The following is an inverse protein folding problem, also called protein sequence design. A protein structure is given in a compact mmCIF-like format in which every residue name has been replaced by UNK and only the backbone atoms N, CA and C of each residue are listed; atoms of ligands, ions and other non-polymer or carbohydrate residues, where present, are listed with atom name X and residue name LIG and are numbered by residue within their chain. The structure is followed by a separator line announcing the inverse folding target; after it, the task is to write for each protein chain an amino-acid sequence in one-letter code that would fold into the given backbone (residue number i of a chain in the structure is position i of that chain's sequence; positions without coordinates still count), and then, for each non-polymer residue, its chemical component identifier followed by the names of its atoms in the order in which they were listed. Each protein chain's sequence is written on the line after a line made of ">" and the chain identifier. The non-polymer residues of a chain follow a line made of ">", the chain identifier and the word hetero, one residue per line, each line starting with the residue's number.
data_IF_806782111942
#
_entry.id   IF_806782111942
#
_cell.length_a   1.000
_cell.length_b   1.000
_cell.length_c   1.000
_cell.angle_alpha   90.00
_cell.angle_beta   90.00
_cell.angle_gamma   90.00
#
_symmetry.space_group_name_H-M   'P 1'
#
loop_
_entity.id
_entity.type
_entity.pdbx_description
1 polymer ?
#
# COMPACT_ATOMS: atom_id res chain seq x y z
N UNK A 1 68.08 -26.88 43.23
CA UNK A 1 67.53 -25.28 42.96
C UNK A 1 66.71 -25.90 41.47
N UNK A 2 65.32 -26.05 42.15
CA UNK A 2 64.24 -24.92 41.73
C UNK A 2 64.36 -24.20 40.36
N UNK A 3 63.13 -24.20 39.66
CA UNK A 3 62.45 -23.24 39.29
C UNK A 3 61.30 -24.22 38.08
N UNK A 4 59.67 -24.97 38.60
CA UNK A 4 59.14 -24.39 38.03
C UNK A 4 57.94 -24.29 36.83
N UNK A 5 57.36 -25.08 36.56
CA UNK A 5 55.72 -25.47 36.07
C UNK A 5 55.54 -24.20 35.71
N UNK A 6 54.74 -24.10 33.94
CA UNK A 6 54.65 -23.06 32.93
C UNK A 6 53.36 -23.89 32.53
N UNK A 7 52.12 -23.78 33.03
CA UNK A 7 50.53 -24.50 32.33
C UNK A 7 50.57 -23.10 31.04
N UNK A 8 50.74 -23.92 29.91
CA UNK A 8 50.42 -22.75 28.76
C UNK A 8 48.51 -23.01 28.38
N UNK A 9 48.06 -21.96 28.80
CA UNK A 9 46.66 -22.02 28.39
C UNK A 9 46.07 -22.37 27.07
N UNK A 10 45.21 -23.41 27.22
CA UNK A 10 44.11 -23.69 25.97
C UNK A 10 43.65 -22.13 25.61
N UNK A 11 43.47 -21.47 23.85
CA UNK A 11 43.13 -20.50 23.41
C UNK A 11 41.88 -20.89 22.65
N UNK A 12 41.21 -20.14 23.10
CA UNK A 12 39.42 -20.36 23.02
C UNK A 12 38.90 -20.36 21.28
N UNK A 13 38.28 -21.13 21.32
CA UNK A 13 37.18 -21.85 19.96
C UNK A 13 37.50 -20.28 19.14
N UNK A 14 37.79 -21.18 17.71
CA UNK A 14 37.56 -20.21 16.44
C UNK A 14 36.19 -21.30 15.70
N UNK A 15 35.42 -20.86 16.23
CA UNK A 15 34.02 -21.49 15.94
C UNK A 15 34.19 -21.04 13.85
N UNK A 16 34.12 -21.88 13.45
CA UNK A 16 34.18 -22.24 12.09
C UNK A 16 32.41 -21.50 11.73
N UNK A 17 32.82 -20.25 10.64
CA UNK A 17 31.19 -19.70 10.17
C UNK A 17 30.42 -21.00 10.07
N UNK A 18 29.34 -21.50 10.61
CA UNK A 18 28.41 -22.31 10.34
C UNK A 18 28.08 -21.84 8.63
N UNK A 19 27.47 -22.72 7.56
CA UNK A 19 27.27 -22.94 6.26
C UNK A 19 26.24 -21.79 6.50
N UNK A 20 26.55 -20.79 5.53
CA UNK A 20 24.96 -19.51 5.53
C UNK A 20 23.87 -20.76 4.67
N UNK A 21 23.28 -21.02 6.14
CA UNK A 21 21.59 -21.45 5.32
C UNK A 21 20.82 -20.73 4.20
N UNK A 22 21.16 -21.31 2.94
CA UNK A 22 20.75 -20.89 1.73
C UNK A 22 18.82 -20.35 2.65
N UNK A 23 18.65 -19.15 2.66
CA UNK A 23 17.37 -18.36 2.76
C UNK A 23 16.47 -19.04 1.82
N UNK A 24 15.66 -19.43 2.37
CA UNK A 24 13.76 -20.46 1.95
C UNK A 24 13.34 -19.00 0.79
N UNK A 25 12.76 -19.69 -0.26
CA UNK A 25 12.28 -18.24 -0.84
C UNK A 25 10.58 -18.34 0.28
N UNK A 26 10.54 -17.59 0.49
CA UNK A 26 9.37 -17.12 1.75
C UNK A 26 8.50 -16.37 0.83
N UNK A 27 7.61 -16.65 0.31
CA UNK A 27 6.89 -15.44 -0.50
C UNK A 27 7.03 -14.11 0.28
N UNK A 28 6.46 -13.08 -0.30
CA UNK A 28 7.12 -11.34 0.42
C UNK A 28 6.56 -11.34 1.79
N UNK A 29 7.75 -11.23 2.56
CA UNK A 29 7.48 -11.25 3.77
C UNK A 29 6.76 -9.49 3.96
N UNK A 30 5.89 -9.76 5.32
CA UNK A 30 5.31 -8.66 5.66
C UNK A 30 6.16 -7.01 5.27
N UNK A 31 7.42 -7.67 5.72
CA UNK A 31 8.57 -6.33 5.80
C UNK A 31 8.91 -5.69 4.38
N UNK A 32 9.25 -7.11 3.54
CA UNK A 32 9.21 -7.03 2.30
C UNK A 32 8.04 -6.08 1.63
N UNK A 33 6.62 -6.28 1.65
CA UNK A 33 5.50 -5.52 0.84
C UNK A 33 5.66 -4.28 1.87
N UNK A 34 5.82 -4.01 2.95
CA UNK A 34 6.10 -2.04 3.48
C UNK A 34 6.83 -1.86 2.98
N UNK A 35 8.02 -2.34 2.48
CA UNK A 35 9.14 -1.69 1.86
C UNK A 35 9.27 -1.16 0.64
N UNK A 36 8.33 -2.28 -0.29
CA UNK A 36 7.85 -2.22 -1.38
C UNK A 36 6.58 -0.48 -1.43
N UNK A 37 5.81 -1.01 -0.98
CA UNK A 37 4.89 0.58 -0.56
C UNK A 37 5.54 1.92 -0.22
N UNK A 38 6.95 2.03 0.57
CA UNK A 38 7.40 3.15 0.92
C UNK A 38 8.12 3.24 -0.54
N UNK A 39 8.59 2.21 -1.27
CA UNK A 39 9.53 2.47 -2.16
C UNK A 39 8.40 3.02 -3.39
N UNK A 40 7.33 2.91 -3.77
CA UNK A 40 5.78 3.38 -4.41
C UNK A 40 5.38 4.67 -3.61
N UNK A 41 5.84 5.30 -2.71
CA UNK A 41 5.57 6.24 -1.83
C UNK A 41 4.21 5.80 -1.06
N UNK A 42 3.62 4.81 -1.69
CA UNK A 42 2.37 4.90 -1.14
C UNK A 42 2.26 4.46 0.49
N UNK A 43 1.35 5.40 1.39
CA UNK A 43 0.95 5.32 2.45
C UNK A 43 0.75 4.06 3.43
N UNK A 44 1.23 3.66 4.47
CA UNK A 44 0.81 2.78 5.19
C UNK A 44 -0.58 2.53 5.39
N UNK A 45 -1.38 1.42 5.48
CA UNK A 45 -2.53 1.28 6.27
C UNK A 45 -2.51 1.25 7.44
N UNK A 46 -3.72 1.80 8.83
CA UNK A 46 -3.54 2.09 9.97
C UNK A 46 -3.63 0.88 10.56
N UNK A 47 -4.74 -0.28 9.94
CA UNK A 47 -4.61 -1.67 10.73
C UNK A 47 -3.25 -2.25 10.27
N UNK A 48 -2.14 -1.92 9.37
CA UNK A 48 -1.19 -2.75 9.36
C UNK A 48 -1.19 -4.37 8.73
N UNK A 49 -2.69 -4.56 8.04
CA UNK A 49 -2.99 -5.89 7.90
C UNK A 49 -2.33 -6.87 6.71
N UNK A 50 -1.37 -7.74 6.55
CA UNK A 50 -1.26 -8.16 5.60
C UNK A 50 -2.13 -7.98 4.11
N UNK A 51 -3.53 -8.16 4.52
CA UNK A 51 -4.33 -8.34 3.17
C UNK A 51 -4.09 -7.20 3.26
N UNK A 52 -4.46 -6.00 3.45
CA UNK A 52 -4.46 -4.56 3.17
C UNK A 52 -3.15 -4.28 2.38
N UNK A 53 -2.16 -4.49 2.95
CA UNK A 53 -0.95 -4.19 2.23
C UNK A 53 -0.65 -4.65 0.95
N UNK A 54 -1.17 -6.11 0.48
CA UNK A 54 -1.01 -7.01 -1.06
C UNK A 54 -2.28 -5.75 -1.44
N UNK A 55 -3.34 -5.65 -1.01
CA UNK A 55 -4.59 -5.02 -2.07
C UNK A 55 -3.81 -3.36 -2.44
N UNK A 56 -2.56 -2.81 -1.10
CA UNK A 56 -2.42 -1.56 -1.94
C UNK A 56 -1.36 -1.76 -3.11
N UNK A 57 -0.78 -3.03 -2.99
CA UNK A 57 0.76 -2.88 -3.95
C UNK A 57 -0.05 -3.26 -4.84
N UNK A 58 -1.07 -4.27 -5.04
CA UNK A 58 -1.84 -4.46 -6.44
C UNK A 58 -2.44 -3.27 -6.90
N UNK A 59 -3.61 -2.77 -6.34
CA UNK A 59 -4.11 -1.84 -7.21
C UNK A 59 -3.30 -0.43 -6.86
N UNK A 60 -2.71 0.28 -6.27
CA UNK A 60 -1.90 1.47 -6.08
C UNK A 60 -0.88 1.37 -6.91
N UNK A 61 -1.04 2.66 -7.88
CA UNK A 61 0.04 2.62 -8.70
C UNK A 61 0.91 3.85 -7.61
N UNK A 62 0.52 4.57 -7.34
CA UNK A 62 1.29 5.74 -6.68
C UNK A 62 0.66 5.97 -5.35
N UNK A 63 1.89 6.44 -4.17
CA UNK A 63 1.19 7.29 -3.19
C UNK A 63 0.69 8.60 -3.16
N UNK A 64 0.24 9.47 -4.44
CA UNK A 64 -0.02 10.60 -4.34
C UNK A 64 -1.81 10.39 -4.96
N UNK A 65 -2.74 10.23 -4.25
CA UNK A 65 -4.30 10.47 -4.25
C UNK A 65 -4.44 11.81 -5.17
N UNK A 66 -5.46 11.45 -5.12
CA UNK A 66 -6.57 12.03 -5.95
C UNK A 66 -7.50 12.98 -4.76
N UNK A 67 -7.95 14.27 -5.30
CA UNK A 67 -8.58 14.85 -4.63
C UNK A 67 -9.67 15.35 -5.25
N UNK A 68 -10.92 15.05 -5.62
CA UNK A 68 -12.09 14.86 -6.79
C UNK A 68 -13.24 15.71 -5.76
N UNK A 69 -14.30 16.51 -7.11
CA UNK A 69 -15.61 16.66 -6.71
C UNK A 69 -16.32 16.22 -7.67
N UNK A 70 -17.69 15.52 -7.25
CA UNK A 70 -18.71 15.24 -8.20
C UNK A 70 -19.11 16.09 -8.80
N UNK A 71 -19.35 16.55 -10.27
CA UNK A 71 -20.51 17.01 -10.54
C UNK A 71 -21.80 16.71 -10.59
N UNK A 72 -22.63 17.69 -10.52
CA UNK A 72 -24.21 17.46 -10.49
C UNK A 72 -24.44 16.28 -11.33
N UNK A 73 -25.50 15.66 -10.88
CA UNK A 73 -25.67 13.98 -11.54
C UNK A 73 -24.99 13.26 -12.15
N UNK A 74 -23.67 13.15 -11.61
CA UNK A 74 -22.81 12.33 -12.25
C UNK A 74 -23.21 10.81 -12.14
N UNK A 75 -24.17 10.30 -10.53
CA UNK A 75 -24.32 9.02 -10.31
C UNK A 75 -25.14 8.38 -11.63
N UNK A 76 -26.60 8.86 -11.55
CA UNK A 76 -27.39 8.09 -12.20
C UNK A 76 -27.25 7.11 -13.00
N UNK A 77 -26.39 8.04 -14.09
CA UNK A 77 -26.29 7.03 -15.63
C UNK A 77 -24.96 6.19 -15.46
N UNK A 78 -24.41 5.82 -14.07
CA UNK A 78 -23.08 5.43 -14.12
C UNK A 78 -23.53 4.17 -12.55
N UNK A 79 -24.86 3.05 -12.53
CA UNK A 79 -24.65 2.57 -11.71
C UNK A 79 -23.50 1.52 -11.61
N UNK A 80 -23.01 0.95 -13.00
CA UNK A 80 -22.28 -0.16 -13.13
C UNK A 80 -20.97 0.49 -13.21
N UNK A 81 -20.58 1.45 -12.97
CA UNK A 81 -19.05 2.28 -12.91
C UNK A 81 -18.58 2.59 -11.62
N UNK A 82 -17.39 2.44 -11.53
CA UNK A 82 -16.69 2.92 -10.30
C UNK A 82 -17.29 4.45 -9.51
N UNK A 83 -17.89 5.16 -10.60
CA UNK A 83 -18.56 6.19 -9.84
C UNK A 83 -19.40 6.23 -9.14
N UNK A 84 -20.32 5.23 -9.33
CA UNK A 84 -21.22 4.31 -8.24
C UNK A 84 -20.73 5.13 -6.67
N UNK A 85 -19.07 4.70 -6.78
CA UNK A 85 -19.12 4.35 -5.25
C UNK A 85 -19.20 6.22 -4.23
N UNK A 86 -19.11 6.87 -5.28
CA UNK A 86 -19.26 8.43 -5.04
C UNK A 86 -20.45 8.49 -4.62
N UNK A 87 -21.30 8.39 -4.18
CA UNK A 87 -22.49 8.93 -3.46
C UNK A 87 -22.83 9.86 -2.11
N UNK A 88 -21.68 10.20 -1.40
CA UNK A 88 -21.75 11.48 -0.62
C UNK A 88 -22.39 12.45 -1.13
N UNK A 89 -22.45 13.84 -0.27
CA UNK A 89 -23.50 14.85 -0.59
C UNK A 89 -22.57 15.52 -1.42
N UNK A 90 -23.57 16.35 -2.49
CA UNK A 90 -22.58 16.85 -3.53
C UNK A 90 -21.66 17.95 -3.20
N UNK A 91 -21.18 18.11 -1.98
CA UNK A 91 -20.04 19.44 -2.03
C UNK A 91 -19.10 18.34 -1.23
N UNK A 92 -19.25 17.46 -1.08
CA UNK A 92 -17.91 16.16 -0.52
C UNK A 92 -16.58 16.47 -1.13
N UNK A 93 -15.45 16.31 -0.69
CA UNK A 93 -14.25 16.15 -1.39
C UNK A 93 -13.67 14.57 -1.08
N UNK A 94 -13.58 14.16 -2.20
CA UNK A 94 -12.96 12.68 -2.22
C UNK A 94 -11.63 12.27 -2.18
N UNK A 95 -11.04 11.58 -1.21
CA UNK A 95 -9.28 11.18 -2.01
C UNK A 95 -9.98 10.16 -1.90
N UNK A 96 -9.13 9.70 -3.26
CA UNK A 96 -9.24 8.24 -3.81
C UNK A 96 -7.73 8.00 -4.09
N UNK A 97 -7.03 6.74 -4.10
CA UNK A 97 -5.85 6.21 -4.32
C UNK A 97 -5.38 6.64 -6.10
N UNK A 98 -4.15 6.69 -6.29
CA UNK A 98 -4.01 6.41 -7.45
C UNK A 98 -4.44 5.30 -8.20
N UNK A 99 -4.81 4.85 -8.94
CA UNK A 99 -5.31 3.50 -9.26
C UNK A 99 -6.34 3.88 -10.46
N UNK A 100 -6.24 2.23 -11.48
CA UNK A 100 -7.27 2.14 -12.34
C UNK A 100 -8.85 2.22 -12.09
N UNK A 101 -9.03 2.57 -10.94
CA UNK A 101 -10.09 2.93 -10.87
C UNK A 101 -10.37 3.99 -10.57
N UNK A 102 -9.35 5.04 -10.05
CA UNK A 102 -9.39 6.23 -10.30
C UNK A 102 -9.04 6.97 -11.71
N UNK A 103 -8.56 6.62 -12.48
CA UNK A 103 -8.67 6.65 -13.72
C UNK A 103 -10.14 6.77 -14.66
N UNK A 104 -9.99 5.45 -14.50
CA UNK A 104 -11.98 5.28 -14.53
C UNK A 104 -12.68 6.26 -14.27
N UNK A 105 -13.14 7.21 -13.60
CA UNK A 105 -13.53 8.02 -12.40
C UNK A 105 -13.31 9.25 -13.47
N UNK A 106 -12.12 9.44 -13.40
CA UNK A 106 -11.59 10.70 -14.05
C UNK A 106 -12.26 10.94 -15.30
N UNK A 107 -11.75 9.97 -16.29
CA UNK A 107 -12.14 9.56 -17.59
C UNK A 107 -13.57 9.63 -17.83
N UNK A 108 -14.53 9.69 -17.45
CA UNK A 108 -15.92 10.06 -17.03
C UNK A 108 -16.11 11.74 -17.90
N UNK A 109 -15.21 12.12 -17.08
CA UNK A 109 -15.20 14.12 -16.66
C UNK A 109 -16.60 14.38 -16.37
N UNK A 110 -16.67 13.59 -14.80
CA UNK A 110 -18.00 13.86 -14.34
C UNK A 110 -17.50 14.39 -13.04
N UNK A 111 -16.30 14.10 -12.70
CA UNK A 111 -15.21 14.69 -11.68
C UNK A 111 -14.50 16.13 -11.73
N UNK A 112 -14.33 16.85 -10.69
CA UNK A 112 -13.70 17.58 -10.76
C UNK A 112 -12.15 17.33 -9.81
N UNK A 113 -11.28 17.36 -10.73
CA UNK A 113 -10.20 17.43 -9.84
C UNK A 113 -9.36 18.31 -9.39
N UNK A 114 -9.46 18.56 -7.71
CA UNK A 114 -9.23 19.70 -7.16
C UNK A 114 -7.56 19.70 -6.51
N UNK A 115 -6.89 18.65 -6.89
CA UNK A 115 -5.56 18.25 -6.35
C UNK A 115 -5.17 17.05 -6.20
N UNK A 116 -3.83 16.68 -6.02
CA UNK A 116 -3.18 15.50 -5.16
C UNK A 116 -2.78 15.97 -4.15
N UNK A 117 -3.01 14.94 -3.11
CA UNK A 117 -1.99 14.63 -1.82
C UNK A 117 -1.99 13.17 -1.20
N UNK A 118 -0.92 13.23 -0.99
CA UNK A 118 -0.33 11.89 -0.15
C UNK A 118 -1.31 11.15 0.66
N UNK A 119 -2.15 11.95 1.55
CA UNK A 119 -2.82 11.68 2.87
C UNK A 119 -4.11 12.42 2.79
N UNK A 120 -5.18 11.64 3.10
CA UNK A 120 -6.40 12.62 2.78
C UNK A 120 -6.29 13.70 4.23
N UNK A 121 -7.81 14.53 4.35
CA UNK A 121 -7.15 15.44 4.91
C UNK A 121 -8.69 14.76 6.19
N UNK A 122 -9.09 15.60 7.23
CA UNK A 122 -10.08 14.78 8.50
C UNK A 122 -11.57 15.20 7.98
N UNK A 123 -11.81 16.26 6.37
CA UNK A 123 -12.79 16.50 5.79
C UNK A 123 -12.88 16.02 4.28
N UNK A 124 -12.59 14.72 4.11
CA UNK A 124 -12.21 14.18 3.08
C UNK A 124 -12.92 12.96 3.63
N UNK A 125 -13.87 12.44 2.22
CA UNK A 125 -14.09 11.08 2.22
C UNK A 125 -13.37 10.11 1.31
N UNK A 126 -12.82 9.67 2.39
CA UNK A 126 -11.49 8.37 1.72
C UNK A 126 -12.71 6.93 1.06
N UNK A 127 -12.26 7.07 0.25
CA UNK A 127 -12.65 5.64 -1.11
C UNK A 127 -11.77 5.09 -1.58
N UNK A 128 -11.36 3.86 -0.78
CA UNK A 128 -10.23 2.75 -1.46
C UNK A 128 -10.96 1.82 -2.56
N UNK A 129 -9.73 1.28 -3.39
CA UNK A 129 -10.70 0.43 -4.26
C UNK A 129 -11.74 -0.98 -3.30
N UNK A 130 -12.29 -1.43 -4.22
CA UNK A 130 -13.06 -2.39 -3.26
C UNK A 130 -12.55 -3.67 -3.69
N UNK A 131 -12.13 -4.61 -2.67
CA UNK A 131 -11.60 -6.48 -2.99
C UNK A 131 -12.20 -6.34 -4.62
N UNK A 132 -13.55 -6.75 -4.67
CA UNK A 132 -14.58 -6.99 -5.22
C UNK A 132 -14.28 -6.49 -6.94
N UNK A 133 -13.88 -4.96 -6.95
CA UNK A 133 -13.42 -4.47 -7.96
C UNK A 133 -12.88 -4.82 -9.67
N UNK A 134 -12.03 -5.57 -9.81
CA UNK A 134 -12.29 -6.62 -10.89
C UNK A 134 -13.28 -7.09 -11.00
N UNK A 135 -14.29 -8.16 -9.97
CA UNK A 135 -15.22 -8.44 -10.75
C UNK A 135 -16.73 -8.01 -11.17
N UNK A 136 -16.52 -6.64 -10.66
CA UNK A 136 -17.96 -6.13 -10.56
C UNK A 136 -18.03 -4.84 -11.36
N UNK A 137 -16.32 -4.35 -12.29
CA UNK A 137 -16.58 -3.25 -12.74
C UNK A 137 -15.40 -3.83 -14.22
N UNK A 138 -14.53 -4.92 -14.27
CA UNK A 138 -13.66 -5.00 -15.12
C UNK A 138 -14.42 -5.96 -16.41
N UNK A 139 -15.39 -5.76 -16.80
CA UNK A 139 -16.02 -6.70 -17.36
C UNK A 139 -16.06 -6.77 -18.89
#
# INVERSE_FOLDING_TARGET
>A
MAKKTTKKKVAPKKAEPKPKKAAKPKGPTKAAMVSALKEKGIPLPESAEASEIEHRLRYWKSGMGYMIRIHRNAGGRYANHPLSLLDSPRKALYWLPDSDMTDMIIATRRVVVVGRAQEPSSNMVVIDVPSDYEQRFDA
#
